data_IF_791968608587
#
_entry.id   IF_791968608587
#
_cell.length_a   1.000
_cell.length_b   1.000
_cell.length_c   1.000
_cell.angle_alpha   90.00
_cell.angle_beta   90.00
_cell.angle_gamma   90.00
#
_symmetry.space_group_name_H-M   'P 1'
#
loop_
_entity.id
_entity.type
_entity.pdbx_description
1 polymer ?
#
# COMPACT_ATOMS: atom_id res chain seq x y z
N UNK A 1 -10.66 28.15 20.83
CA UNK A 1 -11.30 27.15 20.48
C UNK A 1 -9.80 26.99 20.04
N UNK A 2 -9.45 25.52 20.77
CA UNK A 2 -8.23 25.03 20.10
C UNK A 2 -6.98 24.54 19.11
N UNK A 3 -6.52 25.50 18.25
CA UNK A 3 -5.71 25.33 17.01
C UNK A 3 -5.11 23.54 17.14
N UNK A 4 -4.18 23.59 18.23
CA UNK A 4 -3.96 22.10 18.77
C UNK A 4 -4.83 21.19 18.94
N UNK A 5 -6.32 20.93 18.63
CA UNK A 5 -7.45 19.64 18.91
C UNK A 5 -7.40 19.50 17.45
N UNK A 6 -7.32 20.41 16.27
CA UNK A 6 -7.50 20.31 14.89
C UNK A 6 -6.44 19.49 13.93
N UNK A 7 -5.17 20.05 14.61
CA UNK A 7 -4.06 19.80 14.37
C UNK A 7 -3.52 17.73 14.66
N UNK A 8 -4.00 17.89 16.34
CA UNK A 8 -3.99 16.03 16.67
C UNK A 8 -5.23 15.44 15.70
N UNK A 9 -6.48 15.85 15.40
CA UNK A 9 -7.22 14.99 14.98
C UNK A 9 -7.03 14.91 13.27
N UNK A 10 -6.26 15.64 12.52
CA UNK A 10 -6.21 15.66 11.68
C UNK A 10 -4.71 14.39 11.39
N UNK A 11 -3.54 14.25 12.29
CA UNK A 11 -2.87 12.91 12.43
C UNK A 11 -3.40 11.04 13.04
N UNK A 12 -4.67 12.04 13.58
CA UNK A 12 -5.10 10.61 13.95
C UNK A 12 -5.93 9.74 13.01
N UNK A 13 -5.93 10.69 11.85
CA UNK A 13 -6.98 9.85 10.80
C UNK A 13 -5.95 9.47 9.77
N UNK A 14 -4.21 9.27 10.11
CA UNK A 14 -3.41 9.31 8.97
C UNK A 14 -3.37 7.66 9.26
N UNK A 15 -3.24 6.48 8.20
CA UNK A 15 -3.03 5.20 8.43
C UNK A 15 -1.25 5.26 8.27
N UNK A 16 -1.05 4.16 9.22
CA UNK A 16 0.56 4.12 9.47
C UNK A 16 1.23 4.08 8.10
N UNK A 17 0.96 3.30 6.70
CA UNK A 17 1.41 3.39 5.32
C UNK A 17 1.48 5.30 4.78
N UNK A 18 0.36 5.62 5.29
CA UNK A 18 0.63 7.02 4.68
C UNK A 18 1.51 7.67 5.73
N UNK A 19 1.78 7.67 7.13
CA UNK A 19 2.39 8.92 7.73
C UNK A 19 3.99 8.40 7.77
N UNK A 20 4.27 7.05 7.12
CA UNK A 20 5.85 6.07 6.45
C UNK A 20 6.40 6.95 5.66
N UNK A 21 4.60 7.01 4.48
CA UNK A 21 5.05 8.41 3.36
C UNK A 21 5.29 9.15 3.11
N UNK A 22 4.68 10.12 4.27
CA UNK A 22 4.92 11.87 4.65
C UNK A 22 6.21 11.46 5.07
N UNK A 23 6.84 10.62 6.14
CA UNK A 23 8.12 10.55 6.60
C UNK A 23 9.18 10.95 5.38
N UNK A 24 8.95 9.99 4.52
CA UNK A 24 9.99 9.79 3.48
C UNK A 24 9.68 10.45 2.46
N UNK A 25 8.66 11.73 2.24
CA UNK A 25 8.18 12.82 1.37
C UNK A 25 9.38 14.05 2.44
N UNK A 26 9.05 13.70 3.09
CA UNK A 26 9.81 15.02 3.85
C UNK A 26 11.25 14.79 4.09
N UNK A 27 11.78 13.98 4.63
CA UNK A 27 13.19 13.30 4.61
C UNK A 27 14.12 13.25 3.23
N UNK A 28 13.25 12.82 1.78
CA UNK A 28 14.26 12.71 0.61
C UNK A 28 14.13 14.93 0.35
N UNK A 29 12.80 15.78 0.60
CA UNK A 29 13.19 16.95 0.61
C UNK A 29 14.06 17.41 1.41
N UNK A 30 14.29 17.40 2.68
CA UNK A 30 15.35 17.35 3.29
C UNK A 30 16.60 17.46 2.81
N UNK A 31 17.00 15.74 2.72
CA UNK A 31 18.58 15.52 1.87
C UNK A 31 18.57 16.15 0.05
N UNK A 32 17.42 16.35 -0.31
CA UNK A 32 17.52 17.09 -1.54
C UNK A 32 18.12 19.25 -1.34
N UNK A 33 17.70 19.37 -0.04
CA UNK A 33 18.26 20.38 0.28
C UNK A 33 19.67 20.68 0.66
N UNK A 34 20.10 19.23 1.54
CA UNK A 34 21.31 19.37 1.37
C UNK A 34 22.25 19.00 0.64
N UNK A 35 21.62 18.73 -0.81
CA UNK A 35 22.28 18.26 -2.07
C UNK A 35 22.71 16.85 -2.66
N UNK A 36 22.42 16.03 -1.58
CA UNK A 36 22.28 14.96 -1.69
C UNK A 36 22.33 14.23 -3.01
N UNK A 37 22.85 13.58 -3.77
CA UNK A 37 22.65 12.95 -5.25
C UNK A 37 21.87 11.75 -4.95
N UNK A 38 22.15 11.06 -4.04
CA UNK A 38 20.99 9.79 -3.66
C UNK A 38 19.20 10.22 -3.39
N UNK A 39 19.15 11.08 -2.85
CA UNK A 39 17.78 11.66 -3.00
C UNK A 39 17.26 12.06 -4.34
N UNK A 40 18.14 12.52 -5.02
CA UNK A 40 17.45 13.13 -6.65
C UNK A 40 17.11 11.69 -7.09
N UNK A 41 17.79 10.56 -6.98
CA UNK A 41 17.50 9.28 -7.77
C UNK A 41 16.04 8.87 -6.98
N UNK A 42 15.85 8.85 -5.92
CA UNK A 42 14.49 8.57 -5.61
C UNK A 42 13.15 8.73 -5.52
N UNK A 43 12.33 8.21 -6.33
CA UNK A 43 11.15 8.63 -6.23
C UNK A 43 9.93 8.18 -6.62
N UNK A 44 9.49 9.13 -5.51
CA UNK A 44 8.29 8.72 -4.47
C UNK A 44 7.16 7.90 -5.20
N UNK A 45 6.86 8.32 -6.21
CA UNK A 45 5.48 7.76 -7.27
C UNK A 45 5.96 6.16 -7.53
N UNK A 46 6.96 5.78 -7.34
CA UNK A 46 7.48 3.98 -7.17
C UNK A 46 6.87 3.53 -6.07
N UNK A 47 6.34 3.88 -4.86
CA UNK A 47 5.91 3.66 -3.57
C UNK A 47 4.85 4.00 -3.38
N UNK A 48 4.14 4.95 -4.14
CA UNK A 48 2.24 5.77 -3.70
C UNK A 48 1.48 4.59 -4.07
N UNK A 49 1.72 3.26 -4.39
CA UNK A 49 0.72 2.45 -4.79
C UNK A 49 0.65 1.34 -3.31
N UNK A 50 1.58 1.39 -2.92
CA UNK A 50 1.72 0.93 -1.46
C UNK A 50 1.35 1.52 -0.33
N UNK A 51 1.37 2.99 -0.63
CA UNK A 51 1.26 3.87 0.63
C UNK A 51 -0.47 4.20 0.18
N UNK A 52 -1.29 4.60 -0.67
CA UNK A 52 -2.52 3.82 -0.48
C UNK A 52 -2.68 3.00 -0.83
N UNK A 53 -2.76 2.11 -1.09
CA UNK A 53 -3.13 0.59 -0.90
C UNK A 53 -3.49 0.79 0.72
N UNK A 54 -2.32 0.77 1.59
CA UNK A 54 -2.27 0.32 3.05
C UNK A 54 -3.35 1.45 3.46
N UNK A 55 -3.39 3.12 2.90
CA UNK A 55 -4.26 3.79 3.53
C UNK A 55 -5.77 3.56 3.22
N UNK A 56 -6.17 2.82 2.20
CA UNK A 56 -7.68 1.84 2.14
C UNK A 56 -7.69 0.75 2.70
N UNK A 57 -6.47 0.11 2.94
CA UNK A 57 -6.76 -1.09 3.66
C UNK A 57 -6.96 -0.87 5.17
N UNK A 58 -6.62 0.11 5.96
CA UNK A 58 -6.78 0.37 7.28
C UNK A 58 -8.14 0.93 7.20
N UNK A 59 -8.84 1.32 6.40
CA UNK A 59 -10.29 1.96 6.64
C UNK A 59 -10.35 3.25 6.91
N UNK A 60 -8.85 4.22 7.29
CA UNK A 60 -9.40 5.51 7.24
C UNK A 60 -9.65 6.46 6.46
N UNK A 61 -10.66 7.10 7.13
CA UNK A 61 -11.69 8.27 6.09
C UNK A 61 -10.63 8.52 4.85
N UNK A 62 -11.27 8.76 3.89
CA UNK A 62 -10.56 9.03 2.67
C UNK A 62 -10.82 10.43 2.57
N UNK A 63 -10.31 11.69 3.15
CA UNK A 63 -10.73 12.79 2.66
C UNK A 63 -8.98 13.33 2.80
N UNK A 64 -9.22 14.70 2.34
CA UNK A 64 -7.82 15.59 2.16
C UNK A 64 -6.71 14.80 1.80
N UNK A 65 -5.83 14.35 2.30
CA UNK A 65 -4.32 13.97 2.11
C UNK A 65 -4.42 12.48 1.87
N UNK A 66 -5.47 11.75 2.49
CA UNK A 66 -6.30 10.62 2.37
C UNK A 66 -6.48 9.94 1.11
N UNK A 67 -7.39 11.07 0.43
CA UNK A 67 -8.25 10.98 -0.66
C UNK A 67 -7.31 10.88 -1.81
N UNK A 68 -5.93 12.04 -1.79
CA UNK A 68 -4.95 11.82 -2.87
C UNK A 68 -4.20 10.54 -2.82
N UNK A 69 -3.92 10.10 -1.29
CA UNK A 69 -3.14 9.28 -1.91
C UNK A 69 -3.70 8.02 -2.11
N UNK A 70 -4.87 7.57 -2.21
CA UNK A 70 -5.68 6.54 -2.37
C UNK A 70 -6.30 6.80 -3.91
N UNK A 71 -6.39 7.95 -4.34
CA UNK A 71 -6.57 8.41 -5.63
C UNK A 71 -5.42 8.03 -6.72
N UNK A 72 -3.84 8.34 -6.04
CA UNK A 72 -2.68 8.22 -7.27
C UNK A 72 -2.58 6.74 -6.64
N UNK A 73 -2.66 5.93 -5.87
CA UNK A 73 -3.02 4.72 -5.52
C UNK A 73 -3.33 3.71 -6.45
N UNK A 74 -4.96 4.02 -6.43
CA UNK A 74 -5.72 3.30 -7.53
C UNK A 74 -5.31 3.48 -8.94
N UNK A 75 -4.75 4.93 -9.41
CA UNK A 75 -4.80 5.14 -10.58
C UNK A 75 -3.12 4.61 -11.00
N UNK A 76 -1.71 4.19 -9.93
CA UNK A 76 -0.89 3.72 -10.37
C UNK A 76 -1.49 1.94 -10.25
N UNK A 77 -1.80 1.16 -9.30
CA UNK A 77 -2.31 -0.09 -9.52
C UNK A 77 -3.04 -0.22 -10.74
N UNK A 78 -3.74 0.80 -11.26
CA UNK A 78 -4.50 0.04 -12.69
C UNK A 78 -3.54 -0.02 -13.79
N UNK A 79 -2.13 0.39 -13.18
CA UNK A 79 -1.34 0.27 -14.42
C UNK A 79 -0.29 -0.54 -13.75
N UNK A 80 -0.13 -1.26 -13.10
CA UNK A 80 0.79 -1.63 -12.29
C UNK A 80 1.27 -2.73 -12.76
N UNK A 81 2.75 -2.77 -12.65
CA UNK A 81 3.83 -4.28 -12.84
C UNK A 81 4.62 -5.15 -12.12
N UNK A 82 4.51 -4.43 -10.36
CA UNK A 82 4.69 -5.06 -9.31
C UNK A 82 4.26 -6.84 -9.61
N UNK A 83 5.12 -7.75 -9.97
CA UNK A 83 4.44 -9.21 -10.15
C UNK A 83 3.65 -9.67 -9.00
N UNK A 84 4.18 -9.57 -7.73
CA UNK A 84 3.40 -9.92 -6.44
C UNK A 84 2.63 -9.54 -6.54
N UNK A 85 2.17 -7.91 -6.71
CA UNK A 85 0.51 -7.01 -6.25
C UNK A 85 0.09 -7.95 -7.63
N UNK A 86 0.10 -7.96 -9.01
CA UNK A 86 -0.30 -8.72 -10.06
C UNK A 86 -1.05 -10.42 -9.58
N UNK A 87 0.01 -10.88 -8.81
CA UNK A 87 -0.78 -12.30 -8.45
C UNK A 87 -1.84 -12.09 -7.63
N UNK A 88 -1.61 -11.31 -6.65
CA UNK A 88 -2.51 -11.29 -5.48
C UNK A 88 -3.96 -10.82 -5.99
N UNK A 89 -3.56 -9.71 -6.91
CA UNK A 89 -4.94 -9.42 -7.42
C UNK A 89 -5.81 -10.16 -8.34
N UNK A 90 -4.89 -11.35 -9.30
CA UNK A 90 -6.04 -12.53 -9.84
C UNK A 90 -6.68 -13.44 -8.69
N UNK A 91 -5.28 -13.58 -7.07
CA UNK A 91 -5.68 -14.68 -6.44
C UNK A 91 -7.06 -14.60 -5.55
N UNK A 92 -7.38 -12.64 -6.13
CA UNK A 92 -8.43 -11.91 -5.29
C UNK A 92 -9.89 -12.14 -6.14
N UNK A 93 -9.57 -12.42 -7.16
CA UNK A 93 -10.70 -12.56 -8.41
C UNK A 93 -10.68 -11.38 -8.92
N UNK A 94 -9.40 -10.29 -8.78
CA UNK A 94 -10.29 -9.30 -9.56
C UNK A 94 -9.64 -9.23 -10.99
N UNK A 95 -10.52 -9.31 -11.49
CA UNK A 95 -10.21 -9.91 -12.75
C UNK A 95 -10.02 -8.36 -14.24
N UNK A 96 -10.40 -7.13 -13.55
CA UNK A 96 -10.07 -5.94 -14.40
C UNK A 96 -9.65 -4.94 -13.89
N UNK A 97 -8.25 -4.75 -14.12
CA UNK A 97 -7.68 -3.87 -13.51
C UNK A 97 -7.92 -2.03 -13.57
N UNK A 98 -9.03 -2.10 -14.61
CA UNK A 98 -9.27 -0.74 -15.15
C UNK A 98 -10.17 0.33 -14.26
N UNK A 99 -11.38 -0.97 -13.48
CA UNK A 99 -12.36 -1.01 -12.70
C UNK A 99 -11.82 -1.57 -11.58
N UNK A 100 -10.57 -1.17 -11.14
CA UNK A 100 -10.00 -1.84 -9.77
C UNK A 100 -10.70 -0.59 -8.65
N UNK A 101 -11.40 -0.85 -7.69
CA UNK A 101 -11.72 0.55 -6.46
C UNK A 101 -11.30 0.36 -5.25
N UNK A 102 -11.58 1.15 -4.32
CA UNK A 102 -10.79 0.99 -2.79
C UNK A 102 -11.98 -0.53 -2.59
N UNK A 103 -13.13 -1.12 -2.64
CA UNK A 103 -13.63 -1.64 -2.08
C UNK A 103 -12.48 -2.96 -2.61
N UNK A 104 -12.48 -3.43 -3.45
CA UNK A 104 -11.51 -4.33 -3.90
C UNK A 104 -9.98 -4.17 -3.05
N UNK A 105 -9.33 -3.58 -3.31
CA UNK A 105 -8.68 -3.23 -2.02
C UNK A 105 -8.87 -3.85 -0.24
N UNK A 106 -9.88 -3.11 -0.13
CA UNK A 106 -10.18 -3.59 1.20
C UNK A 106 -10.75 -4.73 1.74
N UNK A 107 -11.66 -5.30 0.47
CA UNK A 107 -12.75 -6.53 1.00
C UNK A 107 -11.64 -7.93 0.10
N UNK A 108 -10.94 -7.42 -0.76
CA UNK A 108 -10.30 -8.71 -1.46
C UNK A 108 -8.86 -8.47 -1.12
N UNK A 109 -7.91 -7.53 -1.52
CA UNK A 109 -6.19 -7.83 -0.99
C UNK A 109 -5.93 -7.61 0.08
N UNK A 110 -6.85 -6.60 1.58
CA UNK A 110 -5.94 -6.39 2.61
C UNK A 110 -6.29 -7.80 3.51
N UNK A 111 -7.30 -8.34 3.61
CA UNK A 111 -7.96 -9.29 3.74
C UNK A 111 -6.57 -10.62 4.25
N UNK A 112 -6.10 -10.67 2.39
CA UNK A 112 -5.38 -11.90 2.03
C UNK A 112 -3.78 -11.31 2.94
N UNK A 113 -3.48 -10.13 2.45
CA UNK A 113 -2.34 -9.73 3.23
C UNK A 113 -2.12 -9.97 4.70
N UNK A 114 -3.06 -9.61 5.46
CA UNK A 114 -2.84 -9.06 6.95
C UNK A 114 -3.42 -11.59 7.21
N UNK A 115 -4.21 -12.13 6.37
CA UNK A 115 -3.91 -13.53 6.88
C UNK A 115 -2.88 -14.09 7.41
N UNK A 116 -1.46 -13.75 6.62
CA UNK A 116 -0.27 -14.38 7.83
C UNK A 116 0.32 -14.29 8.30
N UNK A 117 0.31 -12.95 8.96
CA UNK A 117 0.32 -11.72 10.19
C UNK A 117 -0.20 -12.44 11.31
N UNK A 118 -1.44 -13.51 11.37
CA UNK A 118 -2.00 -14.00 12.29
C UNK A 118 -1.51 -15.30 12.74
N UNK A 119 -0.87 -16.28 11.23
CA UNK A 119 -1.43 -17.38 11.51
C UNK A 119 0.01 -18.19 11.24
N UNK A 120 1.31 -17.21 11.10
CA UNK A 120 1.94 -17.99 10.28
C UNK A 120 3.42 -16.41 10.02
N UNK A 121 4.20 -16.09 9.00
CA UNK A 121 5.17 -15.38 8.80
C UNK A 121 4.67 -14.32 8.19
N UNK A 122 5.10 -13.11 8.68
CA UNK A 122 4.18 -11.41 8.70
C UNK A 122 5.33 -11.46 7.49
N UNK A 123 6.58 -12.39 7.43
CA UNK A 123 7.24 -11.58 5.92
C UNK A 123 6.88 -12.20 4.52
N UNK A 124 5.99 -12.82 4.58
CA UNK A 124 5.68 -13.41 3.07
C UNK A 124 4.59 -12.09 2.29
N UNK A 125 3.78 -11.45 2.76
CA UNK A 125 3.14 -10.30 2.18
C UNK A 125 4.06 -9.24 1.61
N UNK A 126 5.48 -9.21 2.52
CA UNK A 126 6.33 -8.30 2.36
C UNK A 126 7.19 -8.56 1.27
N UNK A 127 7.59 -9.91 0.90
CA UNK A 127 8.61 -10.66 0.35
C UNK A 127 7.59 -10.67 -1.30
N UNK A 128 6.34 -10.85 -1.23
CA UNK A 128 5.33 -11.30 -2.28
C UNK A 128 5.53 -9.52 -3.17
N UNK A 129 5.20 -8.45 -2.03
CA UNK A 129 5.41 -7.09 -2.43
C UNK A 129 5.81 -6.79 -3.10
N UNK A 130 8.06 -7.69 -2.76
CA UNK A 130 9.09 -6.66 -3.87
C UNK A 130 10.17 -7.89 -4.39
N UNK A 131 9.56 -8.89 -4.91
CA UNK A 131 9.87 -10.11 -5.99
C UNK A 131 9.59 -9.35 -6.96
N UNK A 132 10.83 -10.08 -7.54
CA UNK A 132 10.84 -9.93 -8.97
C UNK A 132 10.86 -11.38 -9.54
N UNK A 133 10.25 -12.21 -8.57
CA UNK A 133 10.12 -14.03 -9.65
C UNK A 133 8.64 -13.96 -9.99
N UNK A 134 8.45 -14.24 -11.47
CA UNK A 134 6.95 -14.80 -11.57
C UNK A 134 6.36 -16.00 -11.02
N UNK A 135 7.22 -17.05 -9.94
CA UNK A 135 6.72 -18.47 -9.99
C UNK A 135 6.75 -17.87 -8.29
N UNK A 136 7.57 -17.14 -7.61
CA UNK A 136 7.68 -16.99 -6.00
C UNK A 136 6.18 -15.69 -5.63
N UNK A 137 5.64 -14.67 -6.49
CA UNK A 137 4.68 -14.61 -7.09
C UNK A 137 3.36 -15.50 -6.80
N UNK A 138 3.02 -16.45 -7.95
CA UNK A 138 2.15 -17.12 -8.11
C UNK A 138 2.07 -17.68 -6.41
N UNK A 139 2.98 -18.26 -6.20
CA UNK A 139 3.07 -19.39 -4.99
C UNK A 139 2.64 -18.79 -3.92
N UNK A 140 3.91 -17.74 -3.12
CA UNK A 140 3.11 -16.88 -2.07
C UNK A 140 1.79 -15.60 -2.39
N UNK A 141 0.86 -15.54 -3.32
CA UNK A 141 -0.63 -15.43 -3.42
C UNK A 141 -1.02 -16.10 -3.19
N UNK A 142 -0.94 -17.79 -3.91
CA UNK A 142 -1.63 -18.45 -3.48
C UNK A 142 -1.83 -18.98 -2.14
N UNK A 143 -1.03 -18.97 -1.59
CA UNK A 143 -0.61 -19.15 -0.03
C UNK A 143 -2.00 -18.06 1.03
N UNK A 144 -1.28 -17.04 0.51
CA UNK A 144 -2.11 -15.56 1.28
C UNK A 144 -3.93 -16.03 0.85
N UNK A 145 -3.65 -16.57 -0.10
CA UNK A 145 -5.11 -17.23 -0.59
C UNK A 145 -5.75 -18.06 -0.17
N UNK A 146 -5.38 -19.27 0.45
CA UNK A 146 -5.33 -19.96 1.33
C UNK A 146 -5.65 -19.82 2.87
N UNK A 147 -4.95 -19.27 3.45
CA UNK A 147 -4.44 -18.69 4.83
C UNK A 147 -6.05 -17.95 5.46
N UNK A 148 -6.10 -16.65 3.95
CA UNK A 148 -7.37 -15.87 3.84
C UNK A 148 -8.81 -17.15 3.98
N UNK A 149 -9.00 -18.18 3.22
CA UNK A 149 -10.07 -19.28 3.51
C UNK A 149 -10.05 -19.62 4.14
N UNK A 150 -9.09 -20.25 4.69
CA UNK A 150 -9.20 -20.88 6.11
C UNK A 150 -9.87 -20.38 7.44
N UNK A 151 -10.57 -18.57 7.39
CA UNK A 151 -10.60 -18.36 8.08
C UNK A 151 -12.19 -17.67 8.26
#
# INVERSE_FOLDING_TARGET
MNDLEDENQAWSEVSAAGLVFKFLHGLIKYRRELKDPVADKIKLSQIIDLAGMGTIADLVPLQGENRILAWYALRHLRNNKRLGLLALLKESKVSNLETLSSADISFRLAPRINASGRLSDASIPVELLLTESPEFAQKSAKELGDLNNER
#
